data_IF_798957681330
#
_entry.id   IF_798957681330
#
_cell.length_a   1.000
_cell.length_b   1.000
_cell.length_c   1.000
_cell.angle_alpha   90.00
_cell.angle_beta   90.00
_cell.angle_gamma   90.00
#
_symmetry.space_group_name_H-M   'P 1'
#
loop_
_entity.id
_entity.type
_entity.pdbx_description
1 polymer ?
#
# COMPACT_ATOMS: atom_id res chain seq x y z
N UNK A 1 -1.88 -20.51 -6.77
CA UNK A 1 -2.07 -19.45 -6.04
C UNK A 1 -3.48 -18.95 -5.99
N UNK A 2 -4.71 -18.79 -5.13
CA UNK A 2 -5.17 -18.33 -5.03
C UNK A 2 -5.83 -16.91 -5.07
N UNK A 3 -5.90 -16.57 -6.53
CA UNK A 3 -5.94 -14.42 -6.17
C UNK A 3 -7.26 -13.89 -5.59
N UNK A 4 -8.30 -14.90 -5.85
CA UNK A 4 -9.78 -14.72 -4.76
C UNK A 4 -9.09 -14.28 -3.65
N UNK A 5 -8.54 -15.27 -2.72
CA UNK A 5 -8.30 -15.17 -1.62
C UNK A 5 -7.29 -14.19 -1.13
N UNK A 6 -6.13 -13.89 -1.56
CA UNK A 6 -5.07 -12.78 -1.91
C UNK A 6 -5.81 -11.58 -2.02
N UNK A 7 -6.88 -11.21 -2.72
CA UNK A 7 -7.65 -9.95 -2.73
C UNK A 7 -8.64 -9.72 -1.68
N UNK A 8 -9.27 -10.87 -1.00
CA UNK A 8 -9.99 -10.47 -0.12
C UNK A 8 -9.06 -10.28 1.10
N UNK A 9 -8.05 -11.07 1.59
CA UNK A 9 -6.96 -10.42 2.74
C UNK A 9 -6.73 -9.31 2.54
N UNK A 10 -6.62 -8.43 1.10
CA UNK A 10 -6.08 -7.46 1.46
C UNK A 10 -7.00 -6.37 1.70
N UNK A 11 -8.42 -7.13 0.80
CA UNK A 11 -9.34 -5.93 1.02
C UNK A 11 -9.85 -6.05 2.84
N UNK A 12 -10.02 -6.77 3.29
CA UNK A 12 -10.09 -6.76 4.87
C UNK A 12 -9.00 -6.56 5.57
N UNK A 13 -7.66 -6.33 5.17
CA UNK A 13 -7.04 -4.95 5.50
C UNK A 13 -6.99 -3.66 5.72
N UNK A 14 -7.55 -3.55 4.40
CA UNK A 14 -7.85 -1.72 4.20
C UNK A 14 -9.14 -1.58 4.65
N UNK A 15 -10.06 -2.53 4.88
CA UNK A 15 -10.96 -2.32 5.53
C UNK A 15 -10.73 -2.25 7.20
N UNK A 16 -9.88 -2.65 8.18
CA UNK A 16 -10.42 -3.28 9.11
C UNK A 16 -9.37 -2.41 9.90
N UNK A 17 -7.54 -2.48 9.13
CA UNK A 17 -6.75 -1.78 9.46
C UNK A 17 -6.90 -0.59 9.20
N UNK A 18 -6.31 -0.14 7.76
CA UNK A 18 -6.24 1.44 7.23
C UNK A 18 -7.55 1.89 7.65
N UNK A 19 -8.83 1.61 6.88
CA UNK A 19 -9.91 2.23 7.25
C UNK A 19 -10.49 2.38 8.84
N UNK A 20 -10.53 0.84 9.37
CA UNK A 20 -11.22 0.95 10.40
C UNK A 20 -10.46 1.47 12.14
N UNK A 21 -9.04 1.44 11.51
CA UNK A 21 -8.13 2.43 12.48
C UNK A 21 -7.69 3.31 12.07
N UNK A 22 -8.35 4.30 11.06
CA UNK A 22 -8.51 5.31 10.28
C UNK A 22 -6.63 5.74 10.15
N UNK A 23 -5.99 4.93 9.75
CA UNK A 23 -3.88 4.62 9.56
C UNK A 23 -4.16 5.98 7.87
N UNK A 24 -5.00 5.66 7.19
CA UNK A 24 -5.21 6.51 6.19
C UNK A 24 -6.44 7.39 6.07
N UNK A 25 -6.25 8.65 6.35
CA UNK A 25 -7.83 9.45 6.20
C UNK A 25 -8.64 9.37 5.13
N UNK A 26 -7.36 8.82 3.84
CA UNK A 26 -7.92 9.22 2.19
C UNK A 26 -8.69 7.63 1.91
N UNK A 27 -8.71 6.89 2.65
CA UNK A 27 -8.74 5.45 1.79
C UNK A 27 -10.00 5.48 1.55
N UNK A 28 -11.07 5.72 3.01
CA UNK A 28 -12.08 5.53 3.11
C UNK A 28 -13.04 5.74 1.86
N UNK A 29 -12.69 6.75 1.11
CA UNK A 29 -13.49 7.74 0.20
C UNK A 29 -13.29 6.72 -1.25
N UNK A 30 -11.99 6.31 -1.56
CA UNK A 30 -11.81 5.79 -2.51
C UNK A 30 -12.55 4.29 -2.38
N UNK A 31 -12.12 3.70 -1.46
CA UNK A 31 -12.75 2.78 -1.04
C UNK A 31 -14.30 2.48 -1.19
N UNK A 32 -15.38 3.02 -0.46
CA UNK A 32 -16.53 3.24 -0.52
C UNK A 32 -17.34 3.78 -1.96
N UNK A 33 -16.55 4.38 -2.80
CA UNK A 33 -16.78 4.18 -4.25
C UNK A 33 -16.42 3.63 -5.36
N UNK A 34 -15.62 2.77 -4.75
CA UNK A 34 -15.48 1.45 -5.46
C UNK A 34 -13.93 1.45 -6.75
N UNK A 35 -13.01 2.65 -6.20
CA UNK A 35 -12.16 3.22 -6.80
C UNK A 35 -10.80 2.89 -6.50
N UNK A 36 -10.41 1.59 -5.95
CA UNK A 36 -9.57 0.89 -5.98
C UNK A 36 -9.89 -0.74 -6.31
N UNK A 37 -8.63 -0.40 -7.31
CA UNK A 37 -8.54 -1.46 -8.00
C UNK A 37 -7.34 -2.40 -7.45
N UNK A 38 -8.02 -3.84 -7.72
CA UNK A 38 -6.88 -4.96 -7.06
C UNK A 38 -6.25 -5.65 -8.19
N UNK A 39 -5.00 -6.17 -8.15
CA UNK A 39 -4.43 -6.59 -9.04
C UNK A 39 -3.29 -7.84 -8.35
N UNK A 40 -3.61 -9.35 -8.16
CA UNK A 40 -2.46 -10.06 -7.75
C UNK A 40 -1.83 -10.15 -9.14
N UNK A 41 -0.22 -9.99 -8.83
CA UNK A 41 0.91 -10.44 -9.70
C UNK A 41 1.26 -11.96 -9.34
N UNK A 42 1.66 -12.87 -10.48
CA UNK A 42 2.27 -14.16 -10.00
C UNK A 42 3.62 -14.22 -11.05
N UNK A 43 4.40 -12.93 -10.80
CA UNK A 43 5.94 -12.60 -10.88
C UNK A 43 6.16 -13.74 -9.36
N UNK A 44 7.48 -14.65 -9.85
CA UNK A 44 8.35 -15.50 -8.67
C UNK A 44 9.83 -14.99 -8.63
N UNK A 45 10.18 -13.61 -9.77
CA UNK A 45 11.10 -12.75 -10.08
C UNK A 45 10.71 -11.55 -10.23
N UNK A 46 12.04 -10.71 -9.73
CA UNK A 46 11.75 -9.23 -9.66
C UNK A 46 11.84 -8.72 -10.88
N UNK A 47 12.34 -9.05 -11.74
CA UNK A 47 12.20 -8.44 -13.34
C UNK A 47 10.70 -9.15 -14.07
N UNK A 48 9.83 -9.69 -13.41
CA UNK A 48 8.99 -10.14 -13.77
C UNK A 48 7.87 -9.24 -13.14
N UNK A 49 8.24 -8.73 -11.94
CA UNK A 49 6.99 -8.21 -10.97
C UNK A 49 7.33 -6.46 -11.60
N UNK A 50 8.92 -6.49 -11.76
CA UNK A 50 8.76 -4.98 -12.51
C UNK A 50 7.74 -4.46 -13.72
N UNK A 51 8.33 -5.74 -14.92
CA UNK A 51 7.07 -6.01 -16.12
C UNK A 51 5.59 -5.29 -15.61
N UNK A 52 5.19 -6.50 -14.37
CA UNK A 52 3.92 -6.37 -14.25
C UNK A 52 3.72 -4.51 -13.33
N UNK A 53 4.63 -4.23 -12.62
CA UNK A 53 4.01 -2.36 -12.02
C UNK A 53 4.25 -1.38 -13.06
N UNK A 54 5.05 -1.75 -14.35
CA UNK A 54 4.85 -0.75 -15.16
C UNK A 54 3.36 -1.37 -16.39
N UNK A 55 2.83 -2.24 -16.45
CA UNK A 55 1.77 -2.09 -16.91
C UNK A 55 0.53 -1.64 -16.06
N UNK A 56 0.75 -2.35 -14.93
CA UNK A 56 -0.41 -1.04 -14.12
C UNK A 56 0.22 0.42 -13.68
N UNK A 57 1.49 0.84 -13.67
CA UNK A 57 1.70 2.26 -13.66
C UNK A 57 0.64 2.57 -15.03
N UNK A 58 0.72 2.06 -16.20
CA UNK A 58 0.35 2.61 -17.69
C UNK A 58 -0.95 2.22 -17.46
N UNK A 59 -1.66 1.78 -16.84
CA UNK A 59 -2.87 1.21 -16.59
C UNK A 59 -3.67 2.03 -15.76
N UNK A 60 -3.53 2.37 -14.81
CA UNK A 60 -3.69 3.67 -14.20
C UNK A 60 -3.79 4.87 -14.38
N UNK A 61 -2.66 5.23 -14.72
CA UNK A 61 -2.20 6.33 -16.03
C UNK A 61 -3.71 6.81 -17.43
N UNK A 62 -3.75 5.81 -17.93
CA UNK A 62 -4.95 6.15 -18.56
C UNK A 62 -6.21 5.24 -18.05
N UNK A 63 -6.64 5.34 -16.90
CA UNK A 63 -7.59 5.02 -16.22
C UNK A 63 -8.20 6.41 -16.00
N UNK A 64 -9.42 6.34 -16.12
CA UNK A 64 -10.70 7.71 -15.75
C UNK A 64 -10.43 7.82 -14.24
N UNK A 65 -9.67 8.32 -13.21
CA UNK A 65 -9.78 8.75 -12.18
C UNK A 65 -11.22 8.38 -11.29
N UNK A 66 -12.45 8.58 -12.16
CA UNK A 66 -13.63 8.60 -11.44
C UNK A 66 -14.15 7.11 -11.47
N UNK A 67 -13.42 5.99 -12.26
CA UNK A 67 -13.54 4.54 -12.00
C UNK A 67 -12.42 4.20 -11.55
N UNK A 68 -10.72 4.55 -12.02
CA UNK A 68 -9.69 4.03 -11.00
C UNK A 68 -8.72 4.46 -10.51
N UNK A 69 -8.72 5.16 -9.27
CA UNK A 69 -8.40 6.36 -8.30
C UNK A 69 -6.87 5.57 -8.17
N UNK A 70 -6.68 4.17 -7.64
CA UNK A 70 -5.25 3.85 -7.25
C UNK A 70 -5.71 2.27 -7.59
N UNK A 71 -4.41 1.53 -7.51
CA UNK A 71 -3.99 0.20 -7.63
C UNK A 71 -3.25 -0.09 -6.99
N UNK A 72 -3.65 -1.31 -6.35
CA UNK A 72 -2.62 -2.15 -4.95
C UNK A 72 -2.12 -3.22 -5.96
N UNK A 73 -1.10 -3.43 -6.31
CA UNK A 73 -0.60 -4.45 -6.84
C UNK A 73 0.40 -5.20 -5.65
N UNK A 74 -0.21 -6.29 -5.89
CA UNK A 74 -0.14 -7.37 -4.50
C UNK A 74 0.77 -8.53 -5.44
N UNK A 75 2.01 -8.95 -4.89
CA UNK A 75 3.15 -9.88 -5.25
C UNK A 75 3.39 -10.63 -4.37
N UNK A 76 2.34 -11.37 -3.79
CA UNK A 76 2.78 -12.96 -2.60
C UNK A 76 3.78 -14.10 -3.29
N UNK A 77 4.64 -14.45 -4.53
CA UNK A 77 4.90 -14.89 -5.23
C UNK A 77 6.44 -15.03 -5.38
N UNK A 78 6.96 -13.16 -4.93
CA UNK A 78 8.59 -12.45 -4.69
C UNK A 78 8.28 -11.62 -4.20
N UNK A 79 9.99 -11.07 -3.77
CA UNK A 79 9.98 -10.14 -2.09
C UNK A 79 9.07 -10.47 -1.10
N UNK A 80 9.45 -11.69 -0.64
CA UNK A 80 8.70 -11.88 0.45
C UNK A 80 9.80 -12.01 1.39
N UNK A 81 11.24 -11.59 1.30
CA UNK A 81 11.78 -10.85 1.98
C UNK A 81 11.89 -9.68 2.18
N UNK A 82 11.55 -8.91 3.52
CA UNK A 82 11.83 -7.15 3.49
C UNK A 82 12.90 -6.64 3.10
N UNK A 83 14.30 -7.09 3.21
CA UNK A 83 15.49 -6.31 2.95
C UNK A 83 15.54 -6.99 0.91
N UNK A 84 14.95 -7.63 0.63
CA UNK A 84 15.30 -7.68 -0.66
C UNK A 84 13.56 -7.32 -1.60
N UNK A 85 12.96 -7.01 -0.54
CA UNK A 85 11.83 -5.75 -1.16
C UNK A 85 12.32 -4.58 -1.20
N UNK A 86 12.68 -4.17 0.33
CA UNK A 86 13.29 -2.68 -0.01
C UNK A 86 14.42 -2.43 -0.61
N UNK A 87 14.97 -3.56 -1.51
CA UNK A 87 16.27 -3.27 -2.29
C UNK A 87 15.70 -2.74 -3.84
N UNK A 88 14.31 -3.46 -3.71
CA UNK A 88 13.68 -3.50 -5.04
C UNK A 88 13.15 -1.81 -5.21
N UNK A 89 12.97 -1.66 -4.69
CA UNK A 89 12.09 0.12 -4.25
C UNK A 89 12.91 1.35 -4.76
N UNK A 90 14.29 0.94 -5.03
CA UNK A 90 15.03 2.24 -6.10
C UNK A 90 14.66 1.77 -7.35
N UNK A 91 14.38 0.24 -8.07
CA UNK A 91 14.33 -0.34 -9.05
C UNK A 91 12.76 0.43 -9.96
N UNK A 92 12.08 0.54 -8.73
CA UNK A 92 10.37 0.61 -8.91
C UNK A 92 10.08 2.14 -9.09
N UNK A 93 11.27 3.14 -8.23
CA UNK A 93 11.14 4.44 -8.68
C UNK A 93 11.93 4.91 -9.88
N UNK A 94 13.21 4.27 -10.27
CA UNK A 94 13.55 4.74 -11.37
C UNK A 94 12.69 4.24 -12.65
N UNK A 95 11.60 2.92 -12.51
CA UNK A 95 10.71 2.54 -13.72
C UNK A 95 9.45 4.31 -13.79
N UNK A 96 8.96 4.64 -12.22
CA UNK A 96 8.20 5.80 -12.59
C UNK A 96 8.83 7.05 -13.59
N UNK A 97 10.07 7.54 -13.23
CA UNK A 97 10.56 8.56 -13.93
C UNK A 97 11.02 7.76 -15.22
N UNK A 98 11.47 6.60 -15.75
CA UNK A 98 11.39 6.23 -17.30
C UNK A 98 10.26 6.38 -17.69
N UNK A 99 9.06 5.97 -17.19
CA UNK A 99 7.49 6.24 -17.87
C UNK A 99 7.49 7.66 -18.03
N UNK A 100 8.48 8.39 -17.45
CA UNK A 100 8.13 9.62 -17.30
C UNK A 100 6.45 10.22 -16.61
N UNK A 101 6.14 9.08 -15.57
CA UNK A 101 4.73 9.42 -14.66
C UNK A 101 5.58 10.31 -13.36
N UNK A 102 6.82 10.10 -12.85
CA UNK A 102 6.84 11.46 -11.75
C UNK A 102 6.37 12.90 -11.69
N UNK A 103 5.96 13.09 -10.71
CA UNK A 103 4.88 14.21 -10.35
C UNK A 103 3.37 14.39 -11.03
N UNK A 104 3.58 12.88 -11.58
CA UNK A 104 1.65 12.21 -11.98
C UNK A 104 1.58 10.72 -10.82
N UNK A 105 2.42 9.88 -10.97
CA UNK A 105 1.76 8.91 -10.03
C UNK A 105 3.34 8.35 -9.42
N UNK A 106 2.82 8.20 -7.77
CA UNK A 106 3.69 7.56 -6.58
C UNK A 106 3.73 6.16 -6.30
N UNK A 107 4.50 5.37 -5.55
CA UNK A 107 4.08 4.57 -5.17
C UNK A 107 4.59 4.45 -3.42
N UNK A 108 3.76 3.95 -3.21
CA UNK A 108 3.61 3.80 -1.46
C UNK A 108 4.08 1.96 -1.02
N UNK A 109 4.35 1.75 -0.36
CA UNK A 109 5.27 0.25 -0.46
C UNK A 109 4.49 -0.73 0.92
N UNK A 110 4.12 -1.46 0.85
CA UNK A 110 3.61 -2.26 1.98
C UNK A 110 4.51 -3.55 2.07
N UNK A 111 4.52 -4.48 3.41
CA UNK A 111 5.24 -5.80 3.41
C UNK A 111 4.83 -6.32 4.91
N UNK A 112 4.15 -7.62 4.67
CA UNK A 112 3.69 -8.41 5.94
C UNK A 112 5.37 -8.07 7.27
N UNK A 113 6.61 -7.81 6.69
CA UNK A 113 7.65 -7.89 7.52
C UNK A 113 7.96 -6.19 8.00
N UNK A 114 7.04 -5.35 7.31
CA UNK A 114 7.65 -4.19 7.32
C UNK A 114 8.56 -3.63 8.74
N UNK A 115 9.50 -3.17 8.56
CA UNK A 115 9.85 -2.80 9.21
C UNK A 115 10.81 -0.92 9.10
N UNK A 116 10.41 -0.20 9.82
CA UNK A 116 10.96 0.95 10.23
C UNK A 116 12.66 0.80 10.45
N UNK A 117 13.66 1.68 9.75
CA UNK A 117 14.83 2.47 10.77
C UNK A 117 14.83 2.73 11.87
N UNK A 118 15.51 1.72 12.49
CA UNK A 118 15.93 2.30 13.96
C UNK A 118 14.56 1.77 14.72
N UNK A 119 13.84 1.04 14.47
CA UNK A 119 12.80 0.19 15.17
C UNK A 119 13.00 -1.53 15.13
N UNK A 120 12.68 -1.77 16.50
CA UNK A 120 12.45 -3.13 16.69
C UNK A 120 11.55 -4.04 15.67
N UNK A 121 11.84 -5.31 14.94
CA UNK A 121 11.00 -5.99 14.45
C UNK A 121 9.68 -6.68 14.54
N UNK A 122 9.30 -6.42 16.21
CA UNK A 122 7.64 -6.60 16.96
C UNK A 122 7.39 -4.88 17.36
N UNK A 123 7.55 -3.91 16.92
CA UNK A 123 7.45 -2.76 17.12
C UNK A 123 6.06 -2.49 16.58
N UNK A 124 5.17 -2.26 17.60
CA UNK A 124 3.26 -1.86 17.06
C UNK A 124 3.41 -0.95 15.63
N UNK A 125 4.35 0.39 15.88
CA UNK A 125 4.62 1.35 14.81
C UNK A 125 4.79 0.84 13.48
N UNK A 126 5.49 -0.44 13.04
CA UNK A 126 5.61 -0.93 11.77
C UNK A 126 4.54 -1.11 11.37
N UNK A 127 3.67 -1.36 12.24
CA UNK A 127 2.08 -2.31 11.12
C UNK A 127 1.13 -1.22 10.57
N UNK A 128 1.81 0.38 11.21
CA UNK A 128 1.07 1.10 9.80
C UNK A 128 1.70 0.88 8.50
N UNK A 129 2.54 0.46 8.01
CA UNK A 129 3.15 -0.10 6.87
C UNK A 129 2.91 -1.42 6.51
N UNK A 130 2.69 -2.46 7.68
CA UNK A 130 2.14 -4.01 7.49
C UNK A 130 1.29 -4.37 6.55
N UNK A 131 1.63 -4.99 5.86
CA UNK A 131 0.55 -5.60 5.07
C UNK A 131 -0.03 -7.26 5.19
N UNK A 132 -0.82 -7.88 4.46
CA UNK A 132 -1.16 -9.08 4.55
C UNK A 132 -0.31 -10.06 3.22
N UNK A 133 0.48 -9.20 2.17
CA UNK A 133 1.23 -9.38 1.47
C UNK A 133 2.09 -8.77 0.74
N UNK A 134 3.17 -8.83 0.24
CA UNK A 134 4.21 -7.81 -0.57
C UNK A 134 3.64 -6.83 -1.66
N UNK A 135 3.06 -5.41 -1.53
CA UNK A 135 1.94 -4.46 -2.21
C UNK A 135 2.83 -3.01 -2.46
N UNK A 136 2.67 -3.01 -3.46
CA UNK A 136 2.87 -1.38 -4.01
C UNK A 136 1.60 -0.68 -4.50
N UNK A 137 1.54 0.08 -3.45
CA UNK A 137 0.27 0.98 -4.16
C UNK A 137 0.47 2.20 -4.86
N UNK A 138 0.00 2.15 -6.14
CA UNK A 138 -0.28 3.03 -7.50
C UNK A 138 -1.35 4.13 -6.78
N UNK A 139 -0.62 5.66 -6.72
CA UNK A 139 -1.16 6.39 -6.21
C UNK A 139 -1.09 7.70 -7.36
N UNK A 140 -2.36 8.56 -7.00
CA UNK A 140 -2.21 9.51 -8.42
C UNK A 140 -1.90 10.87 -7.41
N UNK A 141 -0.98 11.66 -7.33
CA UNK A 141 -0.08 12.60 -6.92
C UNK A 141 -1.28 13.41 -6.70
N UNK A 142 -1.76 13.61 -8.03
CA UNK A 142 -3.13 14.65 -7.82
C UNK A 142 -4.62 14.27 -7.01
N UNK A 143 -4.85 13.56 -6.59
CA UNK A 143 -5.54 12.83 -6.09
C UNK A 143 -4.96 13.12 -4.24
N UNK A 144 -4.19 12.82 -4.21
CA UNK A 144 -3.17 12.98 -2.97
C UNK A 144 -3.26 14.44 -2.50
N UNK A 145 -3.12 15.23 -3.51
CA UNK A 145 -2.84 17.09 -3.17
C UNK A 145 -4.25 17.46 -2.66
N UNK A 146 -5.51 16.74 -3.53
CA UNK A 146 -6.67 17.11 -2.88
C UNK A 146 -6.92 16.88 -1.98
N UNK A 147 -6.67 15.52 -1.41
CA UNK A 147 -7.08 15.08 0.26
C UNK A 147 -6.11 16.16 0.72
N UNK A 148 -5.28 16.37 0.77
CA UNK A 148 -4.15 17.12 1.56
C UNK A 148 -4.95 18.72 1.88
N UNK A 149 -5.31 19.11 0.71
CA UNK A 149 -5.59 20.42 0.80
C UNK A 149 -7.53 20.70 1.50
N UNK A 150 -7.92 19.17 1.22
CA UNK A 150 -9.55 19.31 1.99
C UNK A 150 -9.06 18.87 3.64
N UNK A 151 -7.60 18.91 4.23
CA UNK A 151 -7.59 18.49 5.56
C UNK A 151 -6.63 19.12 6.34
N UNK A 152 -6.67 19.54 7.50
CA UNK A 152 -5.88 20.65 8.79
C UNK A 152 -4.59 19.23 9.07
N UNK A 153 -3.79 19.90 8.56
CA UNK A 153 -2.64 19.29 9.56
C UNK A 153 -2.05 17.77 9.04
N UNK A 154 -1.78 17.50 7.73
CA UNK A 154 -1.40 15.78 7.09
C UNK A 154 -0.06 15.92 7.84
N UNK A 155 0.68 16.55 8.48
CA UNK A 155 1.73 16.00 8.57
C UNK A 155 1.88 15.64 10.64
N UNK A 156 0.75 15.64 11.06
CA UNK A 156 0.11 15.14 12.69
C UNK A 156 -0.56 13.94 11.96
N UNK A 157 -0.61 13.47 10.64
CA UNK A 157 -1.39 11.64 10.34
C UNK A 157 -0.45 10.62 11.01
N UNK A 158 1.31 10.67 10.79
CA UNK A 158 2.23 10.12 11.31
C UNK A 158 1.82 9.49 12.80
N UNK A 159 2.47 10.96 13.50
CA UNK A 159 2.12 11.25 14.95
C UNK A 159 0.57 10.17 15.17
N UNK A 160 -0.18 10.62 14.33
CA UNK A 160 -1.88 10.10 14.92
C UNK A 160 -2.37 8.58 14.56
N UNK A 161 -1.36 7.86 13.64
CA UNK A 161 -1.12 6.79 13.25
C UNK A 161 -0.28 5.92 14.83
N UNK A 162 1.05 6.20 15.08
CA UNK A 162 1.93 5.82 16.25
C UNK A 162 0.86 5.95 17.42
N UNK A 163 0.56 7.34 17.72
CA UNK A 163 -0.83 7.32 18.71
C UNK A 163 -1.63 5.80 19.04
N UNK A 164 -2.44 5.49 17.67
CA UNK A 164 -3.37 4.94 17.56
C UNK A 164 -3.13 3.56 17.55
N UNK A 165 -1.68 3.06 17.15
CA UNK A 165 -1.34 1.90 16.85
C UNK A 165 -1.23 1.37 18.49
N UNK A 166 -0.18 2.38 19.44
CA UNK A 166 0.53 2.53 20.66
C UNK A 166 -0.66 1.79 20.99
N UNK A 167 -2.26 3.06 21.53
CA UNK A 167 -3.15 2.41 22.36
C UNK A 167 -4.03 1.29 22.05
N UNK A 168 -3.72 0.67 20.34
CA UNK A 168 -4.31 -0.72 20.36
C UNK A 168 -3.34 -1.75 20.17
N UNK A 169 -2.12 -1.69 20.69
CA UNK A 169 -1.15 -2.90 20.96
C UNK A 169 -1.53 -3.65 19.83
N UNK A 170 -0.42 -4.78 19.95
CA UNK A 170 -0.15 -5.81 19.33
C UNK A 170 -1.37 -7.04 19.91
N UNK A 171 -2.08 -7.15 20.71
CA UNK A 171 -3.17 -8.05 21.12
C UNK A 171 -4.27 -7.59 20.15
N UNK A 172 -4.34 -5.68 20.31
CA UNK A 172 -5.48 -5.52 19.57
C UNK A 172 -5.32 -5.35 17.89
N UNK A 173 -4.41 -5.51 17.18
CA UNK A 173 -4.07 -6.06 15.94
C UNK A 173 -4.28 -7.09 15.59
N UNK A 174 -4.31 -8.18 16.56
CA UNK A 174 -4.26 -9.97 16.65
C UNK A 174 -5.77 -10.16 16.11
N UNK A 175 -6.67 -8.93 17.39
CA UNK A 175 -8.04 -9.24 17.38
C UNK A 175 -8.42 -8.54 15.89
N UNK A 176 -8.24 -8.19 14.64
CA UNK A 176 -8.48 -7.96 14.20
C UNK A 176 -8.45 -8.58 12.82
N UNK A 177 -8.04 -10.21 13.21
CA UNK A 177 -8.45 -10.92 12.46
C UNK A 177 -7.59 -10.91 11.01
N UNK A 178 -6.90 -10.61 10.99
CA UNK A 178 -5.98 -10.33 9.51
C UNK A 178 -4.98 -11.24 9.02
N UNK A 179 -4.88 -11.59 7.98
CA UNK A 179 -3.18 -12.38 7.75
C UNK A 179 -2.61 -11.21 8.16
N UNK A 180 -1.49 -12.43 8.67
CA UNK A 180 -0.45 -11.78 9.31
C UNK A 180 -0.18 -11.14 10.72
#
# INVERSE_FOLDING_TARGET
MNHDQVIQDTRDWVVKAVIGLNLCPFAKSVHVNERIRYVVSDATEPEQLLKDLARELLALNRADPDVVDTTLLIHPGVLTDFLEFNDFLDAADALVDELKLDGILQIADFHPDYQFEGTPEGDIGNYSNRSPYPTLHLLREESITRAVESMPDTAAIFESNLDTLARLGLDGWRQLGLKG
#
